data_IF_303508079488
#
_entry.id   IF_303508079488
#
_cell.length_a   1.000
_cell.length_b   1.000
_cell.length_c   1.000
_cell.angle_alpha   90.00
_cell.angle_beta   90.00
_cell.angle_gamma   90.00
#
_symmetry.space_group_name_H-M   'P 1'
#
loop_
_entity.id
_entity.type
_entity.pdbx_description
1 polymer ?
#
# COMPACT_ATOMS: atom_id res chain seq x y z
N UNK A 1 -13.40 -2.01 63.29
CA UNK A 1 -12.49 -2.14 61.84
C UNK A 1 -11.15 -2.69 62.07
N UNK A 2 -11.31 -3.87 60.84
CA UNK A 2 -9.94 -4.15 60.56
C UNK A 2 -8.94 -3.30 60.71
N UNK A 3 -7.44 -3.42 60.78
CA UNK A 3 -6.65 -2.69 61.02
C UNK A 3 -6.19 -1.94 59.24
N UNK A 4 -6.63 -0.82 59.17
CA UNK A 4 -6.01 -0.34 57.80
C UNK A 4 -4.72 0.13 57.54
N UNK A 5 -3.69 -0.19 58.42
CA UNK A 5 -2.38 -0.53 58.00
C UNK A 5 -2.38 -1.34 57.72
N UNK A 6 -2.71 -2.73 58.71
CA UNK A 6 -2.04 -4.11 58.00
C UNK A 6 -2.83 -4.50 57.19
N UNK A 7 -4.00 -4.04 55.97
CA UNK A 7 -4.37 -4.10 54.83
C UNK A 7 -3.51 -3.80 54.09
N UNK A 8 -2.87 -3.02 54.15
CA UNK A 8 -2.02 -1.87 53.01
C UNK A 8 -0.40 -2.84 53.29
N UNK A 9 -0.21 -2.69 54.22
CA UNK A 9 1.30 -3.95 54.43
C UNK A 9 0.76 -5.06 53.50
N UNK A 10 -0.59 -5.80 53.54
CA UNK A 10 -0.42 -7.39 52.60
C UNK A 10 -0.63 -7.01 51.05
N UNK A 11 -1.02 -5.87 50.85
CA UNK A 11 -1.47 -4.98 49.36
C UNK A 11 0.01 -4.87 48.95
N UNK A 12 0.68 -4.32 49.57
CA UNK A 12 2.24 -4.44 49.01
C UNK A 12 3.04 -5.23 48.77
N UNK A 13 2.93 -6.62 49.77
CA UNK A 13 2.98 -7.28 49.83
C UNK A 13 2.68 -8.61 48.62
N UNK A 14 1.41 -8.36 48.04
CA UNK A 14 1.19 -9.18 47.28
C UNK A 14 2.01 -8.78 46.08
N UNK A 15 1.64 -7.23 45.64
CA UNK A 15 2.35 -6.57 44.47
C UNK A 15 3.55 -7.14 44.43
N UNK A 16 4.70 -7.19 45.77
CA UNK A 16 5.46 -7.33 45.20
C UNK A 16 5.99 -8.87 44.83
N UNK A 17 4.92 -9.63 45.41
CA UNK A 17 5.05 -11.14 44.89
C UNK A 17 4.49 -11.25 43.35
N UNK A 18 3.52 -10.53 42.86
CA UNK A 18 2.81 -10.60 41.56
C UNK A 18 4.15 -9.85 40.42
N UNK A 19 5.10 -9.09 40.97
CA UNK A 19 6.03 -8.45 40.02
C UNK A 19 7.38 -9.61 40.07
N UNK A 20 7.37 -10.48 41.09
CA UNK A 20 8.47 -11.92 41.00
C UNK A 20 8.16 -12.70 40.36
N UNK A 21 6.82 -12.78 40.08
CA UNK A 21 5.91 -14.14 39.34
C UNK A 21 5.96 -13.60 37.91
N UNK A 22 5.42 -12.09 37.68
CA UNK A 22 5.60 -12.07 36.35
C UNK A 22 7.00 -11.84 35.29
N UNK A 23 8.24 -11.51 36.49
CA UNK A 23 9.47 -11.43 35.77
C UNK A 23 9.91 -13.17 36.26
N UNK A 24 9.14 -13.78 36.49
CA UNK A 24 9.85 -15.32 36.25
C UNK A 24 8.81 -16.65 36.95
N UNK A 25 8.54 -16.69 35.22
CA UNK A 25 7.37 -17.93 35.16
C UNK A 25 7.44 -19.29 36.26
N UNK A 26 9.18 -19.22 36.17
CA UNK A 26 9.27 -20.66 37.25
C UNK A 26 8.27 -20.97 38.42
N UNK A 27 8.36 -19.78 39.18
CA UNK A 27 7.69 -19.79 40.34
C UNK A 27 6.36 -20.24 40.22
N UNK A 28 5.29 -20.38 39.01
CA UNK A 28 3.98 -20.91 38.50
C UNK A 28 3.81 -22.31 38.71
N UNK A 29 5.07 -22.88 38.49
CA UNK A 29 5.56 -24.40 38.32
C UNK A 29 5.02 -25.36 39.93
N UNK A 30 5.25 -24.36 40.71
CA UNK A 30 5.08 -24.68 42.12
C UNK A 30 3.70 -25.24 42.19
N UNK A 31 2.82 -25.11 41.78
CA UNK A 31 1.33 -24.70 42.19
C UNK A 31 0.60 -26.09 41.08
N UNK A 32 -0.42 -26.40 41.42
CA UNK A 32 -0.91 -27.30 41.00
C UNK A 32 -1.65 -26.64 39.57
N UNK A 33 -2.44 -27.20 38.58
CA UNK A 33 -3.13 -26.57 37.35
C UNK A 33 -3.83 -25.62 37.94
N UNK A 34 -4.81 -26.37 39.03
CA UNK A 34 -5.91 -25.30 39.47
C UNK A 34 -5.60 -24.12 40.01
N UNK A 35 -4.66 -24.26 41.23
CA UNK A 35 -4.15 -23.35 41.84
C UNK A 35 -3.47 -22.25 40.83
N UNK A 36 -2.90 -22.43 39.37
CA UNK A 36 -2.62 -21.39 38.98
C UNK A 36 -3.66 -20.73 38.45
N UNK A 37 -4.72 -21.32 37.79
CA UNK A 37 -5.88 -20.93 37.20
C UNK A 37 -6.48 -20.03 38.30
N UNK A 38 -6.43 -20.32 39.50
CA UNK A 38 -7.04 -19.74 40.79
C UNK A 38 -6.22 -18.11 40.88
N UNK A 39 -4.88 -17.95 41.28
CA UNK A 39 -3.85 -17.28 41.37
C UNK A 39 -4.22 -16.25 39.80
N UNK A 40 -4.16 -16.44 39.16
CA UNK A 40 -4.47 -16.01 37.61
C UNK A 40 -5.73 -15.10 37.33
N UNK A 41 -6.92 -15.81 38.08
CA UNK A 41 -8.00 -15.18 37.72
C UNK A 41 -8.38 -14.40 39.09
N UNK A 42 -7.56 -14.44 40.26
CA UNK A 42 -7.96 -14.09 41.24
C UNK A 42 -7.60 -12.33 40.66
N UNK A 43 -5.53 -12.58 40.58
CA UNK A 43 -5.37 -11.49 39.73
C UNK A 43 -6.17 -10.54 38.86
N UNK A 44 -6.59 -11.43 37.99
CA UNK A 44 -7.47 -10.57 36.75
C UNK A 44 -8.68 -10.05 37.22
N UNK A 45 -9.60 -10.43 38.43
CA UNK A 45 -10.79 -9.79 38.85
C UNK A 45 -11.00 -8.77 39.50
N UNK A 46 -9.49 -8.66 39.99
CA UNK A 46 -8.87 -7.07 40.84
C UNK A 46 -8.48 -6.31 39.68
N UNK A 47 -8.31 -6.79 38.25
CA UNK A 47 -8.26 -5.70 37.43
C UNK A 47 -9.69 -5.37 36.89
N UNK A 48 -10.69 -6.18 36.48
CA UNK A 48 -11.86 -6.90 35.99
C UNK A 48 -12.51 -7.80 36.20
N UNK A 49 -13.34 -7.61 37.21
CA UNK A 49 -13.96 -8.96 37.81
C UNK A 49 -14.84 -9.21 36.28
N UNK A 50 -15.72 -8.67 35.68
CA UNK A 50 -16.43 -9.15 34.69
C UNK A 50 -15.83 -9.57 33.11
N UNK A 51 -15.89 -10.95 33.45
CA UNK A 51 -14.97 -11.66 31.95
C UNK A 51 -15.55 -10.89 31.14
N UNK A 52 -16.87 -10.47 30.20
CA UNK A 52 -17.38 -10.40 29.81
C UNK A 52 -16.34 -8.56 28.95
N UNK A 53 -16.58 -8.04 30.22
CA UNK A 53 -15.57 -6.25 29.98
C UNK A 53 -14.35 -6.47 29.75
N UNK A 54 -13.78 -7.62 30.58
CA UNK A 54 -12.11 -7.25 30.35
C UNK A 54 -11.89 -8.04 28.87
N UNK A 55 -13.40 -9.19 28.26
CA UNK A 55 -12.62 -9.41 26.97
C UNK A 55 -13.20 -7.95 25.75
N UNK A 56 -14.09 -7.35 25.91
CA UNK A 56 -14.42 -6.53 25.10
C UNK A 56 -12.76 -5.38 25.32
N UNK A 57 -12.57 -5.33 26.54
CA UNK A 57 -11.70 -4.05 26.78
C UNK A 57 -10.62 -4.96 25.62
N UNK A 58 -9.47 -5.90 25.83
CA UNK A 58 -8.64 -6.49 25.49
C UNK A 58 -8.73 -6.24 23.57
N UNK A 59 -10.38 -6.73 23.07
CA UNK A 59 -10.67 -6.77 21.73
C UNK A 59 -10.59 -5.18 21.26
N UNK A 60 -10.83 -4.39 21.88
CA UNK A 60 -10.41 -2.96 21.63
C UNK A 60 -9.32 -2.17 21.76
N UNK A 61 -8.18 -2.72 22.46
CA UNK A 61 -6.86 -2.42 22.52
C UNK A 61 -6.20 -3.18 21.64
N UNK A 62 -6.37 -4.06 20.92
CA UNK A 62 -5.93 -5.18 19.92
C UNK A 62 -6.17 -4.48 19.06
N UNK A 63 -7.61 -4.08 18.61
CA UNK A 63 -8.40 -3.57 17.56
C UNK A 63 -7.55 -1.82 17.37
N UNK A 64 -7.32 -0.79 18.39
CA UNK A 64 -6.93 -0.18 18.10
C UNK A 64 -5.25 0.09 17.61
N UNK A 65 -4.55 -0.28 18.48
CA UNK A 65 -3.02 -1.18 17.89
C UNK A 65 -2.76 -1.38 16.46
N UNK A 66 -3.85 -2.43 16.13
CA UNK A 66 -3.74 -2.90 14.84
C UNK A 66 -4.17 -1.61 13.66
N UNK A 67 -5.47 -0.71 14.10
CA UNK A 67 -5.61 0.30 13.58
C UNK A 67 -4.20 1.29 13.07
N UNK A 68 -3.77 1.70 14.11
CA UNK A 68 -2.31 2.83 13.98
C UNK A 68 -1.76 2.10 13.64
N UNK A 69 -1.10 0.70 13.23
CA UNK A 69 0.04 0.12 12.29
C UNK A 69 -0.38 0.06 11.06
N UNK A 70 -1.81 -0.38 10.83
CA UNK A 70 -2.40 -0.36 9.54
C UNK A 70 -2.43 1.60 9.02
N UNK A 71 -2.91 2.39 9.55
CA UNK A 71 -2.67 3.91 9.30
C UNK A 71 -1.38 4.25 8.95
N UNK A 72 -0.45 3.96 9.75
CA UNK A 72 1.27 4.29 9.40
C UNK A 72 1.32 3.83 8.21
N UNK A 73 1.28 2.22 7.78
CA UNK A 73 1.29 2.05 6.26
C UNK A 73 0.80 2.51 5.29
N UNK A 74 -0.57 2.82 5.66
CA UNK A 74 -1.06 3.86 4.89
C UNK A 74 -0.93 5.50 4.35
N UNK A 75 0.14 5.74 5.15
CA UNK A 75 0.26 7.07 5.42
C UNK A 75 1.59 7.17 4.08
N UNK A 76 2.84 5.47 4.49
CA UNK A 76 3.46 5.51 3.74
C UNK A 76 3.29 5.09 2.43
N UNK A 77 2.43 4.20 1.98
CA UNK A 77 1.86 3.81 0.73
C UNK A 77 1.25 5.34 -0.34
N UNK A 78 0.35 5.96 0.46
CA UNK A 78 -0.28 7.17 0.21
C UNK A 78 0.57 8.00 -0.90
N UNK A 79 2.31 8.30 -0.36
CA UNK A 79 2.98 9.74 -0.87
C UNK A 79 3.48 8.84 -2.15
N UNK A 80 3.20 7.68 -2.43
CA UNK A 80 4.00 6.68 -4.16
C UNK A 80 3.52 7.45 -4.97
N UNK A 81 4.63 7.82 -5.89
CA UNK A 81 4.09 8.80 -7.18
C UNK A 81 2.77 7.75 -7.90
N UNK A 82 2.60 6.15 -7.83
CA UNK A 82 1.77 5.49 -8.64
C UNK A 82 0.42 5.64 -7.87
N UNK A 83 -0.19 6.35 -6.73
CA UNK A 83 -0.97 7.04 -5.79
C UNK A 83 -1.32 8.20 -6.52
N UNK A 84 -0.27 9.14 -6.25
CA UNK A 84 -0.74 10.71 -6.97
C UNK A 84 -1.06 10.23 -8.32
N UNK A 85 -0.30 9.73 -9.44
CA UNK A 85 -1.03 9.61 -10.70
C UNK A 85 -2.92 9.23 -10.86
N UNK A 86 -3.16 8.23 -9.48
CA UNK A 86 -4.28 7.51 -9.86
C UNK A 86 -5.26 8.52 -9.26
N UNK A 87 -5.03 9.57 -8.48
CA UNK A 87 -5.98 10.47 -7.81
C UNK A 87 -6.03 12.13 -9.16
N UNK A 88 -5.27 12.04 -10.18
CA UNK A 88 -5.25 12.91 -11.19
C UNK A 88 -6.51 12.86 -11.55
N UNK A 89 -7.73 13.88 -12.10
CA UNK A 89 -8.81 14.09 -12.80
C UNK A 89 -8.42 13.47 -14.64
N UNK A 90 -6.96 14.18 -14.88
CA UNK A 90 -6.83 13.65 -16.51
C UNK A 90 -5.71 13.03 -16.28
N UNK A 91 -5.95 12.00 -17.33
CA UNK A 91 -4.43 11.23 -17.41
C UNK A 91 -4.28 11.73 -18.37
N UNK A 92 -3.01 12.69 -18.01
CA UNK A 92 -2.28 13.30 -19.05
C UNK A 92 -0.73 11.87 -19.52
N UNK A 93 -0.56 12.00 -20.29
CA UNK A 93 0.93 11.44 -20.67
C UNK A 93 1.92 11.96 -20.01
N UNK A 94 2.87 10.61 -18.94
CA UNK A 94 3.42 11.37 -17.99
C UNK A 94 4.48 12.26 -18.75
N UNK A 95 5.01 13.22 -18.60
CA UNK A 95 6.68 13.30 -19.43
C UNK A 95 7.37 12.12 -19.27
N UNK A 96 7.65 11.93 -20.70
CA UNK A 96 8.84 10.78 -20.97
C UNK A 96 9.68 11.29 -20.25
N UNK A 97 10.20 12.81 -20.44
CA UNK A 97 11.72 13.15 -19.73
C UNK A 97 10.97 13.96 -18.32
N UNK A 98 11.96 14.28 -17.18
CA UNK A 98 11.44 15.28 -16.09
C UNK A 98 11.69 16.61 -16.81
N UNK A 99 10.85 17.38 -16.19
CA UNK A 99 10.46 18.86 -16.80
C UNK A 99 12.34 19.42 -16.60
N UNK A 100 12.69 20.31 -17.43
CA UNK A 100 13.84 21.45 -17.18
C UNK A 100 14.14 21.49 -15.77
N UNK A 101 15.02 21.37 -15.16
CA UNK A 101 14.99 21.85 -13.49
C UNK A 101 14.14 21.11 -12.47
N UNK A 102 14.25 19.90 -13.16
CA UNK A 102 13.67 19.20 -11.76
C UNK A 102 14.68 18.47 -11.31
N UNK A 103 14.59 19.09 -9.85
CA UNK A 103 15.45 18.12 -8.62
C UNK A 103 14.56 17.62 -7.88
N UNK A 104 14.77 15.65 -7.75
CA UNK A 104 14.52 15.00 -7.06
C UNK A 104 14.75 15.22 -6.03
N UNK A 105 13.77 15.57 -5.20
CA UNK A 105 13.96 15.75 -3.42
C UNK A 105 13.81 14.28 -2.76
N UNK A 106 14.54 13.75 -2.88
CA UNK A 106 14.66 12.16 -1.83
C UNK A 106 14.40 12.93 -0.30
N UNK A 107 13.22 12.19 0.53
CA UNK A 107 13.63 12.05 1.82
C UNK A 107 14.17 11.36 2.53
N UNK A 108 15.77 12.54 3.31
CA UNK A 108 16.53 11.31 3.44
C UNK A 108 16.43 10.93 4.37
N UNK A 109 15.32 9.98 4.89
CA UNK A 109 14.98 9.56 5.94
C UNK A 109 14.29 8.15 5.27
N UNK A 110 15.39 7.11 5.56
CA UNK A 110 15.34 5.99 4.88
C UNK A 110 14.54 4.95 5.90
N UNK A 111 13.87 5.44 7.24
CA UNK A 111 12.67 4.85 7.70
C UNK A 111 11.46 4.94 7.15
N UNK A 112 11.10 6.24 6.42
CA UNK A 112 9.68 6.74 5.88
C UNK A 112 9.42 5.88 5.21
N UNK A 113 10.28 5.18 4.45
CA UNK A 113 9.83 4.16 2.95
C UNK A 113 9.81 2.85 3.35
N UNK A 114 9.42 2.59 5.22
CA UNK A 114 9.35 1.08 5.37
C UNK A 114 7.53 1.31 5.83
N UNK A 115 7.45 0.33 5.49
CA UNK A 115 5.80 -0.39 6.19
C UNK A 115 6.42 -1.52 7.55
N UNK A 116 5.33 -1.09 8.53
CA UNK A 116 5.37 -1.93 10.09
C UNK A 116 5.25 -3.43 9.60
N UNK A 117 4.20 -3.49 9.24
CA UNK A 117 3.78 -5.09 8.54
C UNK A 117 4.44 -5.12 7.05
N UNK A 118 4.86 -6.26 6.87
CA UNK A 118 5.64 -6.49 5.48
C UNK A 118 4.49 -7.42 4.43
N UNK A 119 4.58 -6.23 3.04
CA UNK A 119 3.89 -6.26 2.24
C UNK A 119 4.48 -7.33 1.19
N UNK A 120 3.19 -7.80 -0.10
CA UNK A 120 3.64 -9.02 -0.69
C UNK A 120 3.88 -8.49 -2.04
N UNK A 121 4.71 -8.90 -2.94
CA UNK A 121 4.91 -8.02 -3.99
C UNK A 121 4.01 -8.46 -4.96
N UNK A 122 3.26 -7.51 -5.97
CA UNK A 122 2.61 -7.98 -6.59
C UNK A 122 3.06 -9.13 -8.03
N UNK A 123 4.20 -8.90 -8.18
CA UNK A 123 5.11 -9.90 -9.15
C UNK A 123 5.70 -11.14 -8.74
N UNK A 124 6.55 -10.74 -8.08
CA UNK A 124 6.92 -12.02 -7.89
C UNK A 124 6.67 -12.93 -6.57
N UNK A 125 5.88 -12.28 -5.66
CA UNK A 125 4.89 -12.64 -4.31
C UNK A 125 6.03 -12.64 -2.95
N UNK A 126 6.99 -12.36 -3.14
CA UNK A 126 7.54 -12.11 -1.88
C UNK A 126 7.36 -10.90 -0.93
N UNK A 127 7.81 -10.98 0.63
CA UNK A 127 7.59 -10.11 1.30
C UNK A 127 8.67 -9.01 1.42
N UNK A 128 8.13 -7.90 1.27
CA UNK A 128 8.66 -6.37 1.48
C UNK A 128 8.32 -5.82 2.63
N UNK A 129 9.62 -4.83 3.10
CA UNK A 129 9.22 -3.43 3.91
C UNK A 129 9.35 -2.40 2.96
N UNK A 130 10.51 -2.20 2.55
CA UNK A 130 11.20 -1.36 1.45
C UNK A 130 10.35 -0.69 0.43
N UNK A 131 9.35 0.11 0.59
CA UNK A 131 8.54 0.70 -0.55
C UNK A 131 9.13 1.62 -1.54
N UNK A 132 8.87 1.59 -2.85
CA UNK A 132 9.97 2.07 -3.68
C UNK A 132 9.12 3.68 -4.11
N UNK A 133 9.80 4.63 -4.73
CA UNK A 133 8.85 5.60 -4.52
C UNK A 133 8.23 6.05 -5.18
N UNK A 134 8.03 5.26 -6.60
CA UNK A 134 6.95 5.25 -7.67
C UNK A 134 5.97 4.03 -6.80
N UNK A 135 6.13 2.87 -6.50
CA UNK A 135 5.60 1.83 -6.59
C UNK A 135 5.06 1.30 -5.23
N UNK A 136 3.65 1.22 -4.78
CA UNK A 136 3.49 0.71 -3.99
C UNK A 136 2.84 -0.95 -3.37
N UNK A 137 3.00 -1.52 -4.66
CA UNK A 137 2.79 -3.21 -4.53
C UNK A 137 3.83 -3.96 -4.94
N UNK A 138 4.74 -3.34 -5.28
CA UNK A 138 6.30 -4.34 -5.92
C UNK A 138 7.39 -3.88 -4.89
N UNK A 139 8.02 -5.29 -4.50
CA UNK A 139 9.29 -5.05 -3.46
C UNK A 139 9.90 -4.02 -4.75
N UNK A 140 11.82 -3.23 -3.89
CA UNK A 140 12.16 -2.74 -4.46
C UNK A 140 12.78 -3.12 -5.57
N UNK A 141 13.60 -4.24 -5.84
CA UNK A 141 14.04 -5.14 -7.23
C UNK A 141 12.69 -5.16 -8.55
N UNK A 142 11.48 -5.08 -8.04
CA UNK A 142 10.71 -5.53 -9.47
C UNK A 142 10.03 -4.10 -10.13
N UNK A 143 9.93 -3.53 -8.60
CA UNK A 143 9.53 -1.63 -8.65
C UNK A 143 10.75 -0.92 -9.66
N UNK A 144 12.31 -1.02 -9.14
CA UNK A 144 12.91 -0.51 -10.19
C UNK A 144 13.03 -0.96 -11.58
N UNK A 145 12.90 -2.50 -12.07
CA UNK A 145 12.87 -2.86 -13.51
C UNK A 145 11.40 -2.38 -13.76
N UNK A 146 10.56 -2.27 -13.29
CA UNK A 146 9.51 -2.05 -14.19
C UNK A 146 9.47 -0.49 -14.17
N UNK A 147 9.81 0.28 -13.13
CA UNK A 147 9.92 1.98 -13.59
C UNK A 147 10.74 1.81 -14.71
N UNK A 148 12.48 1.48 -14.68
CA UNK A 148 12.98 1.34 -16.08
C UNK A 148 12.65 1.31 -17.15
N UNK A 149 11.18 0.33 -17.46
CA UNK A 149 10.60 -0.14 -18.70
C UNK A 149 9.50 1.27 -18.78
N UNK A 150 8.99 1.64 -18.00
CA UNK A 150 8.57 2.85 -18.14
C UNK A 150 8.61 3.46 -19.30
N UNK A 151 9.12 3.98 -19.29
CA UNK A 151 10.27 4.75 -20.51
C UNK A 151 10.87 3.88 -21.53
N UNK A 152 11.42 3.42 -21.92
CA UNK A 152 12.12 2.58 -22.83
C UNK A 152 11.38 1.95 -24.07
N UNK A 153 11.58 2.21 -25.28
CA UNK A 153 11.06 1.90 -26.16
C UNK A 153 11.91 1.24 -27.36
N UNK A 154 10.77 0.61 -28.05
CA UNK A 154 11.60 -0.13 -29.49
C UNK A 154 11.00 0.55 -30.23
N UNK A 155 11.92 -0.16 -32.02
CA UNK A 155 11.77 0.20 -33.14
C UNK A 155 10.61 -0.83 -33.51
N UNK A 156 9.44 -0.19 -33.87
CA UNK A 156 8.58 -1.17 -33.88
C UNK A 156 7.70 -0.34 -35.64
N UNK A 157 8.70 0.01 -36.47
CA UNK A 157 8.37 0.87 -37.89
C UNK A 157 7.93 -0.43 -39.34
N UNK A 158 6.99 0.14 -39.62
CA UNK A 158 6.39 -0.83 -40.30
C UNK A 158 5.46 -1.52 -39.87
N UNK A 159 5.30 -2.13 -38.49
CA UNK A 159 3.88 -2.59 -37.77
C UNK A 159 3.04 -1.87 -37.76
N UNK A 160 1.66 -2.16 -38.37
CA UNK A 160 0.26 -2.02 -37.63
C UNK A 160 -0.33 -2.65 -36.39
N UNK A 161 -1.16 -1.83 -35.59
CA UNK A 161 -1.69 -2.42 -34.65
C UNK A 161 -3.06 -1.88 -34.55
N UNK A 162 -3.83 -2.65 -34.20
CA UNK A 162 -5.42 -3.03 -33.64
C UNK A 162 -5.46 -2.50 -31.64
N UNK A 163 -5.63 -1.20 -31.53
CA UNK A 163 -5.74 -1.29 -29.79
C UNK A 163 -7.45 -0.70 -29.39
N UNK A 164 -8.41 -1.74 -28.70
CA UNK A 164 -9.44 -1.48 -28.38
C UNK A 164 -9.02 -0.61 -26.90
N UNK A 165 -9.87 -0.32 -27.06
CA UNK A 165 -9.96 0.81 -25.64
C UNK A 165 -8.98 1.86 -25.41
N UNK A 166 -8.64 2.29 -26.92
CA UNK A 166 -7.10 3.57 -26.21
C UNK A 166 -7.74 4.62 -25.74
N UNK A 167 -8.50 5.06 -25.39
CA UNK A 167 -9.17 6.60 -25.56
C UNK A 167 -8.53 6.84 -23.87
N UNK A 168 -8.19 6.32 -23.00
CA UNK A 168 -8.13 6.78 -21.62
C UNK A 168 -6.90 5.91 -20.46
N UNK A 169 -6.24 5.82 -19.80
CA UNK A 169 -5.37 5.33 -18.77
C UNK A 169 -4.50 4.60 -19.49
N UNK A 170 -4.23 3.08 -19.12
CA UNK A 170 -3.79 1.94 -19.82
C UNK A 170 -3.58 1.76 -21.33
N UNK A 171 -4.68 2.08 -21.33
CA UNK A 171 -5.30 2.14 -23.46
C UNK A 171 -4.45 3.44 -24.19
N UNK A 172 -4.99 4.57 -23.40
CA UNK A 172 -3.93 5.51 -23.75
C UNK A 172 -2.73 5.45 -23.86
N UNK A 173 -2.09 4.89 -22.78
CA UNK A 173 -0.77 5.57 -22.66
C UNK A 173 0.15 4.48 -23.35
N UNK A 174 -0.72 2.90 -23.84
CA UNK A 174 0.04 2.00 -24.41
C UNK A 174 -0.49 2.78 -25.99
N UNK A 175 -1.21 3.43 -26.74
CA UNK A 175 -1.19 3.95 -28.33
C UNK A 175 -0.34 4.67 -27.84
N UNK A 176 -0.06 5.83 -27.27
CA UNK A 176 1.32 6.81 -27.22
C UNK A 176 2.64 6.23 -27.54
N UNK A 177 2.62 5.00 -26.84
CA UNK A 177 4.00 4.33 -26.36
C UNK A 177 3.88 3.71 -28.12
N UNK A 178 2.90 2.96 -28.39
CA UNK A 178 2.86 2.32 -29.76
C UNK A 178 3.35 3.47 -30.97
N UNK A 179 2.69 4.62 -30.96
CA UNK A 179 3.26 5.71 -32.24
C UNK A 179 4.85 6.13 -31.68
N UNK A 180 4.94 6.35 -30.57
CA UNK A 180 6.12 6.97 -30.31
C UNK A 180 7.61 5.59 -30.90
N UNK A 181 6.77 4.33 -31.00
CA UNK A 181 7.37 3.25 -31.48
C UNK A 181 7.42 3.06 -32.68
N UNK A 182 7.13 3.95 -33.60
CA UNK A 182 6.85 3.38 -34.90
C UNK A 182 5.50 2.77 -35.66
N UNK A 183 4.56 2.61 -34.53
CA UNK A 183 3.54 2.02 -35.11
C UNK A 183 2.65 2.86 -36.20
N UNK A 184 1.79 2.06 -36.83
CA UNK A 184 0.50 2.65 -37.85
C UNK A 184 -0.03 1.93 -36.44
N UNK A 185 -1.42 2.94 -35.94
CA UNK A 185 -2.33 2.41 -34.93
C UNK A 185 -3.58 2.53 -35.71
N UNK A 186 -4.45 1.46 -35.11
CA UNK A 186 -5.99 1.66 -35.39
C UNK A 186 -6.45 1.68 -33.98
N UNK A 187 -6.76 3.17 -33.32
CA UNK A 187 -7.97 3.03 -31.92
C UNK A 187 -9.41 2.82 -32.39
N UNK A 188 -9.51 1.11 -31.46
CA UNK A 188 -11.16 1.48 -31.51
C UNK A 188 -11.34 1.67 -30.54
N UNK A 189 -12.41 2.40 -29.99
CA UNK A 189 -13.35 3.36 -29.07
C UNK A 189 -14.87 3.12 -29.25
N UNK A 190 -15.85 3.51 -28.17
CA UNK A 190 -16.89 3.46 -28.01
C UNK A 190 -17.19 5.13 -28.26
N UNK A 191 -16.05 6.16 -27.98
CA UNK A 191 -15.70 7.51 -28.27
C UNK A 191 -14.78 8.06 -28.93
N UNK A 192 -14.72 8.00 -30.00
CA UNK A 192 -13.75 8.14 -30.91
C UNK A 192 -13.71 10.08 -31.16
N UNK A 193 -13.83 10.73 -30.82
CA UNK A 193 -13.97 12.42 -31.03
C UNK A 193 -13.40 12.23 -29.64
N UNK A 194 -13.48 12.25 -28.53
CA UNK A 194 -12.82 12.54 -27.47
C UNK A 194 -11.34 11.85 -27.52
N UNK A 195 -11.38 10.28 -27.69
CA UNK A 195 -9.77 9.57 -28.26
C UNK A 195 -9.42 10.58 -29.14
N UNK A 196 -9.67 11.33 -30.33
CA UNK A 196 -8.83 11.90 -31.12
C UNK A 196 -8.32 13.33 -30.65
N UNK A 197 -9.28 13.70 -29.91
CA UNK A 197 -9.37 15.21 -29.44
C UNK A 197 -8.00 14.78 -28.19
N UNK A 198 -7.61 13.80 -27.53
CA UNK A 198 -6.81 13.66 -26.71
C UNK A 198 -5.21 13.09 -27.39
N UNK A 199 -5.12 12.74 -28.49
CA UNK A 199 -4.06 11.95 -28.81
C UNK A 199 -3.50 13.58 -29.71
N UNK A 200 -4.75 14.44 -30.55
CA UNK A 200 -4.08 15.56 -30.95
C UNK A 200 -3.73 16.69 -30.11
N UNK A 201 -3.80 16.50 -28.51
CA UNK A 201 -3.47 17.44 -27.65
C UNK A 201 -1.64 17.07 -26.94
N UNK A 202 -1.67 15.86 -27.26
CA UNK A 202 -0.25 15.75 -27.24
C UNK A 202 1.17 16.44 -28.00
N UNK A 203 2.22 17.13 -27.01
CA UNK A 203 3.35 17.99 -27.80
C UNK A 203 3.80 17.44 -29.17
N UNK A 204 4.15 16.10 -28.75
CA UNK A 204 4.41 15.75 -29.85
C UNK A 204 3.48 14.91 -31.25
N UNK A 205 2.81 15.32 -31.52
CA UNK A 205 1.63 14.92 -32.18
C UNK A 205 1.71 15.08 -33.64
N UNK A 206 2.67 15.97 -34.17
CA UNK A 206 2.91 16.38 -35.37
C UNK A 206 4.17 15.38 -36.12
N UNK A 207 4.31 14.30 -35.15
CA UNK A 207 5.68 13.46 -35.22
C UNK A 207 5.02 12.17 -35.99
N UNK A 208 3.90 11.79 -35.42
CA UNK A 208 3.22 10.25 -35.47
C UNK A 208 1.75 10.46 -36.02
N UNK A 209 1.05 11.74 -36.17
CA UNK A 209 -0.23 11.57 -35.96
C UNK A 209 -0.78 11.09 -37.32
N UNK A 210 0.17 11.15 -38.40
CA UNK A 210 -0.31 10.78 -39.59
C UNK A 210 -0.41 8.98 -39.57
N UNK A 211 -0.21 8.53 -38.68
CA UNK A 211 0.11 7.42 -38.39
C UNK A 211 -1.07 6.75 -37.26
N UNK A 212 -2.02 7.55 -36.85
CA UNK A 212 -3.18 7.44 -36.25
C UNK A 212 -4.58 7.71 -36.88
N UNK A 213 -5.34 6.01 -36.71
CA UNK A 213 -6.49 6.46 -36.80
C UNK A 213 -7.77 5.66 -36.04
N UNK A 214 -8.44 6.50 -35.80
CA UNK A 214 -9.20 6.40 -34.15
C UNK A 214 -11.16 6.01 -35.14
N UNK A 215 -11.48 5.02 -34.63
CA UNK A 215 -12.51 4.63 -35.24
C UNK A 215 -13.94 3.93 -33.82
N UNK A 216 -15.20 4.73 -34.22
CA UNK A 216 -15.99 4.59 -33.30
C UNK A 216 -16.40 3.34 -33.44
N UNK A 217 -15.95 1.97 -32.51
CA UNK A 217 -16.94 0.86 -32.00
C UNK A 217 -17.26 0.49 -30.68
N UNK A 218 -18.82 -0.13 -30.95
CA UNK A 218 -19.25 -0.74 -29.43
C UNK A 218 -19.69 -1.68 -29.12
N UNK A 219 -18.66 -2.47 -28.44
CA UNK A 219 -18.39 -3.69 -27.59
C UNK A 219 -19.77 -4.38 -27.28
N UNK A 220 -20.73 -3.63 -26.91
CA UNK A 220 -21.37 -3.92 -25.80
C UNK A 220 -22.53 -5.08 -25.77
N UNK A 221 -22.60 -5.19 -27.11
CA UNK A 221 -24.19 -5.74 -27.26
C UNK A 221 -23.33 -7.42 -28.63
N UNK A 222 -22.21 -7.51 -28.65
CA UNK A 222 -21.82 -9.00 -29.43
C UNK A 222 -21.82 -9.77 -28.07
#
# INVERSE_FOLDING_TARGET
MPDASAGRDELLAATALLKRVGSSRELLTLLSPEEKIELVNAAGDVFCADPEERRIRTKALKRQRRSAKVQRDETVLAETGIRTLREQTVFTTPNVYAPDGFVQHDVDDATYRETVEPQHCYVCKVKYHEVHHFYDQLCPECAEFNHAKRGELADLTGTVALLTGGRVKIGYQAGIKLLRSGVSLVVATRFPRDAAARYAAEPDFAEWGDRLEVFGLDLRHT
#
